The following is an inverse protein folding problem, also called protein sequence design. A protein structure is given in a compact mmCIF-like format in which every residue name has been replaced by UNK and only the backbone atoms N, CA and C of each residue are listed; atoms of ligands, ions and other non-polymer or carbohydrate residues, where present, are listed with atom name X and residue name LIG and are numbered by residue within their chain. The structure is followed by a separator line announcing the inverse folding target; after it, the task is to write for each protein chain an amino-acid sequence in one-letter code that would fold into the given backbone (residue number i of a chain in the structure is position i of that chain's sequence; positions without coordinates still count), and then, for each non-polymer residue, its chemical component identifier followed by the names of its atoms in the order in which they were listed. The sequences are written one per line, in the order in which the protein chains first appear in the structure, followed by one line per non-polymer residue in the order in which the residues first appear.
data_IF_511116752734
#
_entry.id   IF_511116752734
#
_cell.length_a   1.000
_cell.length_b   1.000
_cell.length_c   1.000
_cell.angle_alpha   90.00
_cell.angle_beta   90.00
_cell.angle_gamma   90.00
#
_symmetry.space_group_name_H-M   'P 1'
#
loop_
_entity.id
_entity.type
_entity.pdbx_description
1 polymer ?
#
# COMPACT_ATOMS: atom_id res chain seq x y z
N UNK A 1 -32.07 -10.09 48.84
CA UNK A 1 -31.49 -11.70 50.08
C UNK A 1 -29.85 -11.83 49.71
N UNK A 2 -28.64 -11.27 50.07
CA UNK A 2 -27.87 -11.33 49.61
C UNK A 2 -27.36 -12.78 49.40
N UNK A 3 -26.39 -13.31 48.91
CA UNK A 3 -25.14 -14.06 49.15
C UNK A 3 -23.93 -13.82 48.27
N UNK A 4 -22.41 -13.32 48.96
CA UNK A 4 -21.32 -12.99 48.72
C UNK A 4 -21.26 -14.71 49.03
N UNK A 5 -20.56 -15.33 47.68
CA UNK A 5 -19.17 -16.32 48.17
C UNK A 5 -17.73 -16.20 47.03
N UNK A 6 -16.57 -16.11 48.19
CA UNK A 6 -15.40 -15.83 48.45
C UNK A 6 -15.08 -17.25 47.57
N UNK A 7 -14.04 -17.74 46.46
CA UNK A 7 -13.30 -19.01 46.69
C UNK A 7 -12.11 -18.49 46.50
N UNK A 8 -11.03 -18.72 47.25
CA UNK A 8 -9.16 -18.47 47.48
C UNK A 8 -8.67 -19.73 47.07
N UNK A 9 -7.90 -19.50 45.61
CA UNK A 9 -6.54 -20.38 45.25
C UNK A 9 -6.65 -21.79 45.10
N UNK A 10 -5.77 -22.42 44.06
CA UNK A 10 -4.73 -23.14 44.05
C UNK A 10 -3.87 -23.31 42.84
N UNK A 11 -2.27 -22.66 43.07
CA UNK A 11 -1.90 -22.76 41.73
C UNK A 11 -1.28 -24.28 41.22
N UNK A 12 -1.05 -24.40 39.93
CA UNK A 12 0.10 -25.45 39.28
C UNK A 12 -0.35 -24.90 37.69
N UNK A 13 1.03 -24.35 36.96
CA UNK A 13 0.41 -24.22 35.36
C UNK A 13 0.38 -26.28 34.28
N UNK A 14 -0.95 -26.12 34.42
CA UNK A 14 -1.20 -27.02 32.69
C UNK A 14 -1.33 -26.05 31.67
N UNK A 15 -0.20 -26.25 30.90
CA UNK A 15 -0.24 -25.46 29.52
C UNK A 15 -1.86 -25.97 28.27
N UNK A 16 -2.54 -25.11 28.74
CA UNK A 16 -3.75 -25.67 28.11
C UNK A 16 -3.83 -25.14 27.02
N UNK A 17 -2.93 -25.29 25.72
CA UNK A 17 -3.56 -24.95 24.59
C UNK A 17 -5.47 -24.45 24.25
N UNK A 18 -5.22 -23.26 24.20
CA UNK A 18 -6.64 -22.26 24.16
C UNK A 18 -6.21 -22.78 22.38
N UNK A 19 -7.05 -23.96 21.87
CA UNK A 19 -7.53 -24.01 20.50
C UNK A 19 -8.49 -22.82 20.12
N UNK A 20 -8.15 -21.90 19.61
CA UNK A 20 -9.23 -20.51 19.11
C UNK A 20 -10.19 -21.81 17.75
N UNK A 21 -10.66 -22.61 18.44
CA UNK A 21 -11.84 -22.99 16.92
C UNK A 21 -12.23 -21.46 16.57
N UNK A 22 -11.93 -21.10 15.54
CA UNK A 22 -12.77 -20.05 14.62
C UNK A 22 -13.78 -20.58 13.92
N UNK A 23 -15.07 -20.52 14.32
CA UNK A 23 -15.91 -21.21 13.62
C UNK A 23 -16.20 -20.57 12.31
N UNK A 24 -15.43 -21.51 11.42
CA UNK A 24 -16.09 -20.87 10.22
C UNK A 24 -17.38 -21.30 9.48
N UNK A 25 -17.55 -19.32 9.66
CA UNK A 25 -18.77 -18.81 9.14
C UNK A 25 -19.00 -19.42 7.40
N UNK A 26 -19.96 -20.23 7.11
CA UNK A 26 -20.15 -20.73 5.96
C UNK A 26 -21.26 -19.77 5.92
N UNK A 27 -20.65 -18.03 4.82
CA UNK A 27 -21.59 -16.97 4.64
C UNK A 27 -21.92 -17.91 3.27
N UNK A 28 -23.20 -18.02 3.14
CA UNK A 28 -24.36 -18.26 2.08
C UNK A 28 -24.26 -17.25 1.19
N UNK A 29 -23.30 -17.26 -0.32
CA UNK A 29 -22.71 -16.40 -1.40
C UNK A 29 -23.68 -16.14 -2.16
N UNK A 30 -25.27 -16.33 -1.19
CA UNK A 30 -26.57 -16.14 -2.54
C UNK A 30 -27.49 -15.17 -1.75
N UNK A 31 -26.57 -14.33 -0.94
CA UNK A 31 -27.39 -12.77 -1.20
C UNK A 31 -27.53 -12.40 -2.43
N UNK A 32 -29.16 -12.45 -3.14
CA UNK A 32 -28.98 -11.73 -4.42
C UNK A 32 -28.50 -10.66 -4.42
N UNK A 33 -27.93 -10.44 -5.50
CA UNK A 33 -26.84 -8.89 -5.65
C UNK A 33 -28.21 -8.46 -6.62
N UNK A 34 -29.06 -7.78 -5.85
CA UNK A 34 -30.01 -6.87 -6.68
C UNK A 34 -29.48 -6.02 -7.29
N UNK A 35 -29.65 -6.19 -8.78
CA UNK A 35 -28.33 -5.24 -9.75
C UNK A 35 -28.44 -3.82 -9.23
N UNK A 36 -27.65 -3.29 -8.50
CA UNK A 36 -27.54 -1.70 -7.96
C UNK A 36 -27.35 -1.34 -9.26
N UNK A 37 -27.75 0.17 -8.56
CA UNK A 37 -26.98 1.48 -9.68
C UNK A 37 -25.29 1.75 -10.01
N UNK A 38 -24.62 1.30 -10.55
CA UNK A 38 -23.46 1.51 -11.24
C UNK A 38 -23.43 3.10 -10.74
N UNK A 39 -24.29 3.70 -10.77
CA UNK A 39 -24.34 5.06 -10.78
C UNK A 39 -23.71 6.23 -9.56
N UNK A 40 -24.61 5.19 -8.36
CA UNK A 40 -24.42 5.90 -7.18
C UNK A 40 -23.73 5.95 -6.65
N UNK A 41 -22.65 4.93 -6.91
CA UNK A 41 -21.28 5.21 -6.07
C UNK A 41 -20.95 4.91 -4.95
N UNK A 42 -21.99 4.76 -4.21
CA UNK A 42 -21.93 3.87 -2.58
C UNK A 42 -22.97 2.70 -2.48
N UNK A 43 -23.71 2.57 -3.12
CA UNK A 43 -24.66 1.22 -3.38
C UNK A 43 -24.35 0.38 -4.03
N UNK A 44 -23.44 1.03 -5.24
CA UNK A 44 -23.53 0.14 -6.55
C UNK A 44 -22.44 -1.31 -6.31
N UNK A 45 -22.79 -2.31 -7.43
CA UNK A 45 -22.33 -3.41 -7.49
C UNK A 45 -21.74 -3.64 -9.29
N UNK A 46 -20.57 -2.29 -9.34
CA UNK A 46 -20.01 -2.49 -10.86
C UNK A 46 -19.40 -3.45 -11.12
N UNK A 47 -19.48 -3.71 -12.46
CA UNK A 47 -19.17 -4.97 -13.31
C UNK A 47 -17.63 -4.27 -13.40
N UNK A 48 -16.89 -5.04 -12.49
CA UNK A 48 -14.91 -4.61 -13.13
C UNK A 48 -14.72 -4.65 -14.43
N UNK A 49 -14.01 -3.80 -15.39
CA UNK A 49 -14.01 -3.76 -16.67
C UNK A 49 -15.10 -3.38 -17.59
N UNK A 50 -15.42 -2.75 -16.94
CA UNK A 50 -17.14 -2.32 -17.47
C UNK A 50 -16.59 -1.00 -18.18
N UNK A 51 -16.74 -0.31 -19.25
CA UNK A 51 -17.35 0.84 -19.52
C UNK A 51 -18.39 1.67 -19.70
N UNK A 52 -18.88 2.33 -18.31
CA UNK A 52 -20.03 2.97 -18.36
C UNK A 52 -20.21 4.00 -19.09
N UNK A 53 -21.13 4.43 -19.79
CA UNK A 53 -20.94 5.85 -20.63
C UNK A 53 -22.18 6.50 -19.82
N UNK A 54 -22.51 8.12 -20.52
CA UNK A 54 -23.71 8.83 -20.60
C UNK A 54 -24.99 8.22 -20.44
N UNK A 55 -25.39 6.93 -21.33
CA UNK A 55 -26.60 5.84 -21.16
C UNK A 55 -26.75 5.31 -20.24
N UNK A 56 -26.05 4.74 -19.32
CA UNK A 56 -25.71 4.33 -18.10
C UNK A 56 -25.56 4.88 -16.86
N UNK A 57 -24.69 6.31 -16.51
CA UNK A 57 -24.26 7.08 -15.74
C UNK A 57 -24.48 8.48 -16.45
N UNK A 58 -25.40 8.84 -16.11
CA UNK A 58 -25.82 10.66 -16.90
C UNK A 58 -25.00 11.26 -15.84
N UNK A 59 -24.03 12.34 -16.53
CA UNK A 59 -23.44 13.66 -16.06
C UNK A 59 -24.69 14.39 -15.07
N UNK A 60 -23.82 14.72 -13.60
CA UNK A 60 -24.77 15.62 -12.91
C UNK A 60 -24.63 16.80 -13.87
N UNK A 61 -23.71 17.56 -14.72
CA UNK A 61 -23.34 18.67 -15.22
C UNK A 61 -22.95 18.02 -16.80
N UNK A 62 -24.23 19.03 -17.52
CA UNK A 62 -24.16 19.20 -19.10
C UNK A 62 -23.06 19.77 -19.80
N UNK A 63 -22.97 19.61 -20.97
CA UNK A 63 -22.06 20.01 -22.09
C UNK A 63 -23.04 21.58 -22.31
N UNK A 64 -22.40 22.82 -21.87
CA UNK A 64 -22.99 24.07 -23.27
C UNK A 64 -22.43 24.06 -24.10
N UNK A 65 -23.43 24.50 -25.06
CA UNK A 65 -23.23 24.90 -26.55
C UNK A 65 -21.52 25.43 -26.44
N UNK A 66 -20.61 26.00 -25.65
CA UNK A 66 -19.41 26.67 -25.93
C UNK A 66 -18.55 25.60 -25.42
N UNK A 67 -18.94 23.93 -25.18
CA UNK A 67 -18.05 23.37 -24.78
C UNK A 67 -17.72 23.31 -23.08
N UNK A 68 -18.49 24.12 -22.41
CA UNK A 68 -18.23 24.19 -21.42
C UNK A 68 -19.03 23.26 -20.06
N UNK A 69 -17.98 23.08 -18.65
CA UNK A 69 -19.55 22.43 -17.97
C UNK A 69 -20.64 23.12 -17.26
N UNK A 70 -22.23 23.28 -17.13
CA UNK A 70 -23.05 23.56 -16.53
C UNK A 70 -22.13 23.53 -14.93
N UNK A 71 -22.58 24.36 -14.08
CA UNK A 71 -22.36 24.70 -12.74
C UNK A 71 -20.87 25.04 -12.64
N UNK A 72 -20.09 25.38 -12.83
CA UNK A 72 -19.27 26.55 -12.35
C UNK A 72 -19.36 27.98 -11.82
N UNK A 73 -20.47 28.19 -11.30
CA UNK A 73 -20.83 29.84 -11.09
C UNK A 73 -20.62 29.70 -9.88
N UNK A 74 -20.56 28.88 -9.04
CA UNK A 74 -20.43 28.48 -7.54
C UNK A 74 -19.31 28.85 -7.10
N UNK A 75 -18.97 29.99 -6.60
CA UNK A 75 -17.56 30.09 -6.14
C UNK A 75 -17.08 29.35 -5.07
N UNK A 76 -17.69 28.50 -4.53
CA UNK A 76 -17.26 27.55 -3.58
C UNK A 76 -16.18 26.04 -3.84
N UNK A 77 -16.74 26.09 -5.55
CA UNK A 77 -15.82 24.99 -6.14
C UNK A 77 -14.67 25.58 -7.02
N UNK A 78 -14.59 26.64 -6.07
CA UNK A 78 -12.94 26.89 -6.82
C UNK A 78 -13.30 27.78 -8.43
N UNK A 79 -14.70 28.04 -8.81
CA UNK A 79 -15.21 28.28 -10.14
C UNK A 79 -14.79 27.05 -11.10
N UNK A 80 -14.82 26.33 -10.39
CA UNK A 80 -14.50 24.57 -11.58
C UNK A 80 -15.73 23.71 -11.83
N UNK A 81 -16.02 23.64 -12.97
CA UNK A 81 -16.91 22.29 -13.34
C UNK A 81 -16.66 21.37 -13.95
N UNK A 82 -17.24 20.10 -13.62
CA UNK A 82 -16.36 18.80 -14.29
C UNK A 82 -17.79 17.89 -15.08
N UNK A 83 -18.21 17.83 -16.34
CA UNK A 83 -18.64 17.26 -17.03
C UNK A 83 -18.35 15.68 -17.31
N UNK A 84 -19.05 14.65 -16.53
CA UNK A 84 -18.05 13.58 -16.74
C UNK A 84 -18.71 13.16 -18.56
N UNK A 85 -17.74 11.79 -18.89
CA UNK A 85 -18.56 11.37 -20.11
C UNK A 85 -17.76 9.76 -19.91
N UNK A 86 -17.39 9.80 -19.25
CA UNK A 86 -16.82 8.40 -19.10
C UNK A 86 -16.82 7.73 -17.35
N UNK A 87 -17.36 6.83 -17.04
CA UNK A 87 -16.89 5.80 -15.73
C UNK A 87 -16.27 4.37 -16.30
N UNK A 88 -14.93 4.25 -15.50
CA UNK A 88 -14.50 2.78 -15.50
C UNK A 88 -14.35 2.21 -14.49
N UNK A 89 -14.73 0.92 -14.38
CA UNK A 89 -13.96 0.34 -12.65
C UNK A 89 -13.09 -0.86 -12.75
N UNK A 90 -12.15 -0.47 -12.18
CA UNK A 90 -10.71 -1.48 -12.57
C UNK A 90 -10.08 -1.59 -11.32
N UNK A 91 -9.08 -3.30 -10.81
CA UNK A 91 -9.04 -2.95 -9.49
C UNK A 91 -7.26 -2.66 -9.73
N UNK A 92 -6.94 -1.54 -8.49
CA UNK A 92 -5.89 -0.97 -8.56
C UNK A 92 -5.23 -0.10 -7.58
N UNK A 93 -4.53 1.12 -7.77
CA UNK A 93 -4.21 1.59 -6.87
C UNK A 93 -4.80 3.22 -7.22
N UNK A 94 -5.26 4.11 -6.29
CA UNK A 94 -5.65 5.00 -6.58
C UNK A 94 -4.60 6.44 -6.71
N UNK A 95 -4.85 7.44 -7.60
CA UNK A 95 -3.67 8.55 -8.23
C UNK A 95 -4.55 9.48 -7.91
N UNK A 96 -3.60 10.74 -6.66
CA UNK A 96 -4.49 11.55 -6.15
C UNK A 96 -3.97 13.28 -7.02
N UNK A 97 -5.08 14.19 -7.30
CA UNK A 97 -4.97 14.92 -7.26
C UNK A 97 -6.46 15.87 -7.80
N UNK A 98 -6.51 17.15 -7.37
CA UNK A 98 -7.61 17.82 -7.56
C UNK A 98 -9.30 17.89 -6.84
N UNK A 99 -9.81 18.28 -5.90
CA UNK A 99 -10.78 17.86 -5.20
C UNK A 99 -12.26 18.47 -5.03
N UNK A 100 -12.41 19.63 -5.45
CA UNK A 100 -14.13 20.13 -5.11
C UNK A 100 -14.92 20.37 -6.26
N UNK A 101 -14.43 20.47 -7.54
CA UNK A 101 -15.51 20.14 -8.81
C UNK A 101 -15.57 18.78 -9.34
N UNK A 102 -14.97 17.55 -8.73
CA UNK A 102 -15.27 16.16 -9.07
C UNK A 102 -16.23 15.91 -7.61
N UNK A 103 -16.54 16.37 -6.69
CA UNK A 103 -17.25 15.58 -5.96
C UNK A 103 -18.58 16.35 -5.57
N UNK A 104 -18.71 17.65 -6.86
CA UNK A 104 -20.13 17.77 -7.18
C UNK A 104 -20.40 17.34 -8.75
N UNK A 105 -19.61 17.08 -9.74
CA UNK A 105 -19.82 16.64 -10.82
C UNK A 105 -20.09 15.41 -11.43
N UNK A 106 -19.57 14.85 -9.99
CA UNK A 106 -19.20 12.97 -10.67
C UNK A 106 -21.08 12.59 -10.24
N UNK A 107 -21.31 11.76 -10.90
CA UNK A 107 -22.17 11.13 -11.09
C UNK A 107 -22.25 9.63 -9.31
N UNK A 108 -22.60 9.67 -8.73
CA UNK A 108 -22.48 9.17 -6.69
C UNK A 108 -21.77 9.70 -6.39
N UNK A 109 -20.87 10.69 -6.42
CA UNK A 109 -19.88 11.30 -5.61
C UNK A 109 -18.34 11.37 -6.02
N UNK A 110 -17.44 11.80 -5.70
CA UNK A 110 -16.14 11.82 -5.25
C UNK A 110 -15.50 12.35 -4.41
N UNK A 111 -14.87 11.11 -3.58
CA UNK A 111 -14.05 10.88 -2.52
C UNK A 111 -12.59 11.11 -2.57
N UNK A 112 -12.01 11.62 -2.08
CA UNK A 112 -10.18 11.44 -1.81
C UNK A 112 -9.99 10.90 -0.62
N UNK A 113 -10.96 10.65 0.29
CA UNK A 113 -10.98 9.98 1.79
C UNK A 113 -10.22 8.95 1.36
N UNK A 114 -8.88 8.49 2.56
CA UNK A 114 -8.47 7.10 3.51
C UNK A 114 -9.83 6.34 4.01
N UNK A 115 -10.21 5.32 3.15
CA UNK A 115 -11.12 4.51 3.53
C UNK A 115 -10.50 3.30 4.32
N UNK A 116 -11.20 3.05 5.51
CA UNK A 116 -10.58 1.91 6.21
C UNK A 116 -11.24 0.43 5.23
N UNK A 117 -10.53 -0.54 5.21
CA UNK A 117 -10.98 -1.74 4.62
C UNK A 117 -10.89 -2.71 5.82
N UNK A 118 -11.74 -3.75 6.17
CA UNK A 118 -11.42 -4.93 6.55
C UNK A 118 -11.13 -6.13 6.12
N UNK A 119 -10.62 -6.63 6.77
CA UNK A 119 -10.45 -8.27 6.00
C UNK A 119 -10.81 -9.40 6.86
N UNK A 120 -11.16 -10.73 6.33
CA UNK A 120 -11.33 -11.86 6.71
C UNK A 120 -10.69 -12.57 7.09
N UNK A 121 -10.47 -13.88 7.78
CA UNK A 121 -9.22 -14.21 8.42
C UNK A 121 -8.85 -15.08 7.57
N UNK A 122 -7.40 -15.61 7.23
CA UNK A 122 -7.47 -16.46 5.62
C UNK A 122 -6.44 -16.92 6.47
N UNK A 123 -6.11 -18.36 5.72
CA UNK A 123 -5.66 -19.31 5.92
C UNK A 123 -4.86 -19.51 4.82
N UNK A 124 -3.55 -19.27 3.96
CA UNK A 124 -2.52 -19.73 3.40
C UNK A 124 -1.66 -20.80 3.19
N UNK A 125 -1.65 -21.96 2.38
CA UNK A 125 -0.93 -22.70 2.82
C UNK A 125 0.31 -22.34 1.58
N UNK A 126 1.49 -22.19 1.97
CA UNK A 126 2.57 -22.55 1.67
C UNK A 126 3.38 -23.28 1.08
N UNK A 127 3.95 -23.46 -0.03
CA UNK A 127 5.02 -25.19 -0.11
C UNK A 127 6.53 -24.28 -0.05
N UNK A 128 7.34 -25.03 0.32
CA UNK A 128 8.88 -24.67 0.60
C UNK A 128 9.54 -23.99 -0.55
N UNK A 129 9.87 -23.24 0.10
CA UNK A 129 10.52 -21.69 -0.66
C UNK A 129 9.41 -20.62 -1.13
N UNK A 130 8.29 -21.00 -0.57
CA UNK A 130 7.40 -19.89 -0.66
C UNK A 130 7.19 -19.20 0.31
N UNK A 131 7.53 -17.45 0.30
CA UNK A 131 6.76 -16.62 0.80
C UNK A 131 5.55 -16.17 0.40
N UNK A 132 5.39 -14.83 1.20
CA UNK A 132 4.35 -13.97 0.68
C UNK A 132 3.98 -13.15 1.73
N UNK A 133 3.03 -12.18 1.09
CA UNK A 133 2.34 -11.06 2.28
C UNK A 133 0.71 -10.84 1.85
N UNK A 134 0.11 -10.59 2.53
CA UNK A 134 -1.22 -9.91 2.48
C UNK A 134 -1.20 -8.54 1.94
N UNK A 135 -2.39 -7.99 0.83
CA UNK A 135 -2.44 -7.08 0.37
C UNK A 135 -4.03 -6.83 0.34
N UNK A 136 -4.22 -5.26 0.04
CA UNK A 136 -5.71 -4.84 -0.13
C UNK A 136 -5.41 -4.43 -1.30
N UNK A 137 -6.45 -5.29 -2.18
CA UNK A 137 -6.49 -4.34 -3.66
C UNK A 137 -7.99 -3.87 -3.45
N UNK A 138 -7.67 -2.56 -3.87
CA UNK A 138 -8.81 -2.01 -3.90
C UNK A 138 -9.85 -1.97 -5.09
N UNK A 139 -10.85 -2.08 -5.45
CA UNK A 139 -11.79 -1.81 -6.63
C UNK A 139 -11.89 -0.08 -6.33
N UNK A 140 -11.18 0.36 -7.78
CA UNK A 140 -10.49 1.88 -8.50
C UNK A 140 -12.04 2.36 -9.41
N UNK A 141 -12.54 3.13 -9.26
CA UNK A 141 -13.18 4.37 -9.95
C UNK A 141 -12.58 5.10 -10.82
N UNK A 142 -12.25 5.05 -11.94
CA UNK A 142 -11.68 6.18 -13.18
C UNK A 142 -12.79 6.83 -13.66
N UNK A 143 -12.92 8.17 -13.54
CA UNK A 143 -13.77 9.13 -14.05
C UNK A 143 -13.09 9.92 -15.19
N UNK A 144 -13.49 10.17 -16.68
CA UNK A 144 -13.03 10.98 -17.52
C UNK A 144 -13.81 11.81 -18.26
N UNK A 145 -13.65 12.82 -18.32
CA UNK A 145 -14.74 13.84 -19.19
C UNK A 145 -14.09 15.53 -19.19
N UNK A 146 -14.39 16.42 -19.20
CA UNK A 146 -14.03 17.76 -19.40
C UNK A 146 -14.19 18.48 -18.02
N UNK A 147 -13.04 19.25 -17.92
CA UNK A 147 -12.90 20.11 -16.93
C UNK A 147 -12.61 21.51 -17.33
N UNK A 148 -13.76 22.47 -16.86
CA UNK A 148 -13.64 23.61 -17.03
C UNK A 148 -13.33 24.55 -16.11
N UNK A 149 -12.52 25.12 -16.66
CA UNK A 149 -11.58 26.08 -15.42
C UNK A 149 -11.81 27.70 -15.38
N UNK A 150 -13.18 28.53 -14.69
CA UNK A 150 -13.41 29.68 -14.83
C UNK A 150 -12.21 30.68 -13.83
N UNK A 151 -12.53 32.32 -14.52
CA UNK A 151 -11.41 32.94 -13.95
C UNK A 151 -12.55 33.16 -12.51
N UNK A 152 -11.68 33.30 -11.12
CA UNK A 152 -12.01 34.15 -9.99
C UNK A 152 -12.06 35.63 -9.87
N UNK A 153 -12.95 36.40 -9.82
CA UNK A 153 -13.44 37.74 -9.74
C UNK A 153 -13.72 38.61 -8.38
N UNK A 154 -13.72 39.33 -7.86
CA UNK A 154 -13.80 39.97 -6.60
C UNK A 154 -14.81 41.38 -7.00
N UNK A 155 -16.56 41.45 -6.61
CA UNK A 155 -17.09 42.18 -6.66
C UNK A 155 -17.02 43.38 -5.85
N UNK A 156 -17.74 44.46 -6.52
CA UNK A 156 -17.74 45.70 -5.79
C UNK A 156 -17.77 45.60 -4.16
N UNK A 157 -18.64 44.59 -3.47
CA UNK A 157 -19.03 43.91 -2.23
C UNK A 157 -17.60 43.22 -1.33
N UNK A 158 -16.65 43.27 -2.10
CA UNK A 158 -15.79 42.65 -1.88
C UNK A 158 -15.99 40.53 -2.19
N UNK A 159 -17.24 40.36 -2.00
CA UNK A 159 -17.33 38.49 -2.33
C UNK A 159 -16.49 38.16 -3.46
N UNK A 160 -16.32 36.93 -3.73
CA UNK A 160 -16.00 36.53 -4.82
C UNK A 160 -17.16 35.61 -5.65
N UNK A 161 -16.49 36.10 -7.04
CA UNK A 161 -17.49 35.89 -8.01
C UNK A 161 -17.20 34.70 -9.23
N UNK A 162 -17.23 33.79 -10.01
CA UNK A 162 -16.62 32.69 -11.21
C UNK A 162 -17.50 33.90 -12.34
N UNK A 163 -16.52 34.05 -12.85
CA UNK A 163 -16.66 35.19 -14.29
C UNK A 163 -16.84 34.18 -15.14
N UNK A 164 -18.17 34.28 -15.58
CA UNK A 164 -18.11 33.66 -16.70
C UNK A 164 -18.84 34.32 -18.23
N UNK A 165 -17.97 35.85 -18.15
CA UNK A 165 -17.68 36.19 -19.38
C UNK A 165 -16.73 35.86 -20.12
N UNK A 166 -17.24 35.06 -21.32
CA UNK A 166 -15.90 34.73 -21.81
C UNK A 166 -14.83 36.15 -23.23
N UNK A 167 -15.66 36.83 -23.32
CA UNK A 167 -14.61 38.12 -23.63
C UNK A 167 -13.45 38.33 -22.67
N UNK A 168 -13.33 38.47 -21.56
CA UNK A 168 -12.31 38.81 -20.25
C UNK A 168 -11.57 37.70 -20.41
N UNK A 169 -11.81 36.44 -19.32
CA UNK A 169 -11.57 35.49 -19.66
C UNK A 169 -11.45 34.10 -20.10
N UNK A 170 -10.75 33.39 -21.08
CA UNK A 170 -11.36 32.59 -21.88
C UNK A 170 -11.57 31.31 -20.87
N UNK A 171 -12.73 31.06 -20.60
CA UNK A 171 -13.12 29.53 -20.47
C UNK A 171 -12.38 28.37 -20.31
N UNK A 172 -11.16 28.01 -19.38
CA UNK A 172 -10.23 26.98 -19.94
C UNK A 172 -10.97 25.59 -19.60
N UNK A 173 -11.14 24.74 -20.96
CA UNK A 173 -11.51 23.38 -20.98
C UNK A 173 -10.60 22.50 -21.33
N UNK A 174 -10.12 21.61 -20.15
CA UNK A 174 -9.39 20.65 -20.07
C UNK A 174 -9.94 19.35 -20.21
N UNK A 175 -9.77 19.18 -21.92
CA UNK A 175 -10.89 17.53 -21.72
C UNK A 175 -9.87 16.68 -22.01
N UNK A 176 -11.17 15.03 -21.70
CA UNK A 176 -10.26 14.07 -21.76
C UNK A 176 -9.36 14.45 -20.06
N UNK A 177 -9.40 15.29 -19.04
CA UNK A 177 -8.99 14.99 -18.11
C UNK A 177 -9.79 13.50 -17.22
N UNK A 178 -9.50 12.86 -16.55
CA UNK A 178 -9.51 11.90 -16.04
C UNK A 178 -9.09 11.65 -14.37
N UNK A 179 -9.59 11.30 -13.38
CA UNK A 179 -9.35 11.49 -11.87
C UNK A 179 -10.36 9.93 -11.51
N UNK A 180 -9.46 9.11 -10.20
CA UNK A 180 -9.51 7.91 -9.77
C UNK A 180 -9.19 7.95 -8.63
N UNK A 181 -10.52 7.30 -8.37
CA UNK A 181 -10.94 6.98 -6.40
C UNK A 181 -11.55 5.86 -5.93
N UNK A 182 -11.33 4.96 -5.08
CA UNK A 182 -11.70 3.86 -4.34
C UNK A 182 -13.08 4.11 -4.37
N UNK A 183 -13.54 3.06 -4.65
CA UNK A 183 -15.08 2.87 -4.83
C UNK A 183 -15.46 2.56 -3.07
N UNK A 184 -16.37 3.29 -3.03
CA UNK A 184 -16.64 3.08 -0.63
C UNK A 184 -17.89 1.96 -0.76
N UNK A 185 -17.66 1.27 0.02
CA UNK A 185 -19.13 0.74 0.53
C UNK A 185 -20.41 1.81 0.82
N UNK A 186 -21.50 1.02 1.59
CA UNK A 186 -22.17 2.33 2.11
C UNK A 186 -22.12 2.73 3.73
N UNK A 187 -21.03 2.20 4.31
CA UNK A 187 -20.39 2.14 5.75
C UNK A 187 -19.25 2.91 5.62
N UNK A 188 -18.70 3.60 4.16
CA UNK A 188 -17.86 4.25 4.19
C UNK A 188 -16.59 3.83 4.10
N UNK A 189 -16.60 1.89 4.20
CA UNK A 189 -15.41 1.58 3.61
C UNK A 189 -15.20 1.24 2.35
N UNK A 190 -13.46 1.05 2.18
CA UNK A 190 -12.90 0.47 0.63
C UNK A 190 -13.65 -0.69 0.22
N UNK A 191 -14.31 -0.42 -1.03
CA UNK A 191 -14.66 -1.58 -1.64
C UNK A 191 -13.39 -2.30 -2.12
N UNK A 192 -13.29 -3.99 -2.19
CA UNK A 192 -12.21 -4.59 -2.80
C UNK A 192 -11.74 -5.70 -2.18
N UNK A 193 -10.85 -6.13 -2.55
CA UNK A 193 -10.48 -8.05 -1.86
C UNK A 193 -8.77 -7.88 -1.58
N UNK A 194 -8.71 -8.48 -0.65
CA UNK A 194 -7.96 -9.14 0.39
C UNK A 194 -7.13 -10.18 0.05
N UNK A 195 -6.11 -10.20 -0.62
CA UNK A 195 -5.33 -11.48 -1.90
C UNK A 195 -3.92 -11.50 -0.95
N UNK A 196 -3.69 -12.56 -0.72
CA UNK A 196 -2.17 -13.04 -0.62
C UNK A 196 -1.20 -13.17 -1.86
N UNK A 197 -0.59 -12.48 -2.01
CA UNK A 197 0.65 -12.62 -3.20
C UNK A 197 1.73 -12.94 -2.64
N UNK A 198 2.08 -14.11 -3.92
CA UNK A 198 2.88 -15.70 -3.35
C UNK A 198 4.13 -14.72 -3.88
N UNK A 199 5.61 -15.05 -3.38
CA UNK A 199 7.04 -14.73 -3.37
C UNK A 199 7.55 -15.85 -3.19
N UNK A 200 8.54 -15.82 -3.94
CA UNK A 200 9.88 -16.72 -3.62
C UNK A 200 10.77 -16.44 -2.26
N UNK A 201 10.96 -17.03 -1.47
CA UNK A 201 11.06 -16.85 -0.47
C UNK A 201 12.75 -16.45 -0.58
N UNK A 202 13.90 -16.96 -1.57
CA UNK A 202 15.11 -16.44 -2.14
C UNK A 202 14.94 -15.26 -2.71
N UNK A 203 14.45 -14.76 -3.41
CA UNK A 203 14.36 -13.92 -4.17
C UNK A 203 13.68 -12.68 -3.81
N UNK A 204 12.95 -12.83 -3.28
CA UNK A 204 11.30 -12.13 -2.70
C UNK A 204 10.42 -11.67 -3.75
N UNK A 205 11.28 -12.37 -5.38
CA UNK A 205 10.58 -11.79 -6.70
C UNK A 205 8.84 -12.49 -6.45
N UNK A 206 7.47 -11.63 -6.91
CA UNK A 206 6.09 -12.85 -6.88
C UNK A 206 6.46 -13.89 -7.60
N UNK A 207 5.67 -15.13 -7.40
CA UNK A 207 5.76 -16.28 -8.35
C UNK A 207 4.60 -15.62 -9.77
N UNK A 208 5.24 -16.97 -10.46
CA UNK A 208 4.87 -16.51 -11.86
C UNK A 208 3.17 -16.70 -11.80
N UNK A 209 2.72 -16.03 -12.35
CA UNK A 209 0.43 -15.46 -12.37
C UNK A 209 -0.01 -16.72 -12.01
N UNK A 210 0.25 -17.65 -12.42
CA UNK A 210 -0.80 -19.26 -12.57
C UNK A 210 -0.83 -19.66 -10.86
N UNK A 211 0.44 -18.92 -10.26
CA UNK A 211 0.33 -19.59 -8.79
C UNK A 211 -0.51 -18.36 -7.92
N UNK A 212 -0.83 -17.07 -8.36
CA UNK A 212 -1.12 -16.01 -8.02
C UNK A 212 -2.61 -16.23 -7.65
N UNK A 213 -2.98 -15.54 -6.94
CA UNK A 213 -4.77 -15.06 -6.77
C UNK A 213 -5.42 -14.79 -8.32
N UNK A 214 -6.20 -14.92 -8.56
CA UNK A 214 -7.12 -14.31 -9.65
C UNK A 214 -6.76 -13.08 -9.51
N UNK A 215 -7.31 -12.21 -8.39
CA UNK A 215 -7.50 -11.17 -8.68
C UNK A 215 -6.05 -10.17 -8.65
N UNK A 216 -4.90 -10.91 -8.71
CA UNK A 216 -3.61 -10.34 -9.28
C UNK A 216 -3.04 -10.43 -10.32
N UNK A 217 -4.03 -11.38 -11.09
CA UNK A 217 -3.69 -11.25 -12.93
C UNK A 217 -4.31 -10.33 -13.62
N UNK A 218 -5.20 -9.04 -12.83
CA UNK A 218 -5.87 -8.33 -13.29
C UNK A 218 -5.37 -7.08 -13.86
N UNK A 219 -4.86 -6.52 -15.10
CA UNK A 219 -4.19 -5.46 -15.12
C UNK A 219 -4.22 -4.00 -13.92
N UNK A 220 -3.07 -3.75 -13.65
CA UNK A 220 -3.02 -2.64 -12.94
C UNK A 220 -2.41 -3.14 -11.05
N UNK A 221 -3.12 -4.66 -10.79
CA UNK A 221 -2.78 -5.01 -9.90
C UNK A 221 -1.36 -5.74 -9.35
N UNK A 222 -1.28 -6.15 -9.98
CA UNK A 222 0.53 -6.26 -10.78
C UNK A 222 1.42 -5.12 -10.68
N UNK A 223 2.55 -4.92 -9.65
CA UNK A 223 3.44 -3.79 -9.93
C UNK A 223 4.32 -4.60 -10.68
N UNK A 224 5.06 -3.88 -11.64
CA UNK A 224 5.94 -3.73 -12.36
C UNK A 224 7.07 -4.69 -12.03
N UNK A 225 7.60 -5.87 -12.26
CA UNK A 225 8.83 -5.89 -11.85
C UNK A 225 10.09 -5.44 -11.49
N UNK A 226 10.51 -4.57 -11.93
CA UNK A 226 11.01 -3.17 -11.73
C UNK A 226 10.75 -2.26 -10.96
N UNK A 227 9.60 -1.85 -10.76
CA UNK A 227 9.16 -1.07 -9.78
C UNK A 227 9.17 -1.49 -8.18
N UNK A 228 8.50 -3.32 -8.21
CA UNK A 228 8.50 -4.44 -7.25
C UNK A 228 9.75 -4.49 -6.25
N UNK A 229 10.91 -4.46 -7.52
CA UNK A 229 12.12 -4.84 -7.05
C UNK A 229 12.94 -3.18 -6.21
N UNK A 230 12.50 -2.38 -7.06
CA UNK A 230 12.84 -0.72 -6.63
C UNK A 230 12.06 -0.50 -5.04
N UNK A 231 11.07 -1.02 -5.23
CA UNK A 231 10.45 -0.69 -3.69
C UNK A 231 10.80 -1.79 -2.65
N UNK A 232 11.16 -2.87 -2.90
CA UNK A 232 11.71 -3.66 -1.87
C UNK A 232 12.75 -3.22 -1.46
N UNK A 233 14.00 -2.76 -2.73
CA UNK A 233 15.23 -2.34 -2.12
C UNK A 233 14.98 -0.95 -1.24
N UNK A 234 13.95 -0.07 -1.49
CA UNK A 234 13.82 1.14 -0.78
C UNK A 234 13.10 0.93 0.91
N UNK A 235 12.68 -0.64 1.03
CA UNK A 235 12.33 -1.21 2.46
C UNK A 235 13.60 -1.69 2.66
N UNK A 236 14.27 -2.66 2.53
CA UNK A 236 15.83 -2.85 3.09
C UNK A 236 16.27 -1.67 3.70
N UNK A 237 16.29 -2.11 5.36
CA UNK A 237 17.18 -1.46 6.60
C UNK A 237 17.91 -2.01 6.99
N UNK A 238 19.32 -1.63 7.53
CA UNK A 238 20.04 -2.33 7.89
C UNK A 238 21.24 -1.19 8.54
N UNK A 239 21.64 -1.67 9.88
CA UNK A 239 22.58 -0.83 10.84
C UNK A 239 23.74 -1.52 10.58
N UNK A 240 24.70 -1.05 10.35
CA UNK A 240 26.10 -1.90 10.76
C UNK A 240 26.97 -0.75 12.15
N UNK A 241 27.33 -1.29 12.76
CA UNK A 241 28.05 -0.59 14.12
C UNK A 241 29.22 -1.67 14.18
N UNK A 242 30.80 -1.15 14.02
CA UNK A 242 32.19 -1.33 14.79
C UNK A 242 32.76 -0.62 15.60
N UNK A 243 32.73 -1.47 17.07
CA UNK A 243 33.53 -0.79 17.87
C UNK A 243 34.91 -1.75 18.58
N UNK A 244 36.22 -0.65 18.64
CA UNK A 244 37.14 -1.45 18.95
C UNK A 244 37.01 -2.24 20.51
N UNK A 245 37.04 -3.45 20.62
CA UNK A 245 37.15 -4.28 22.19
C UNK A 245 38.68 -4.73 22.14
N UNK A 246 39.43 -4.34 23.17
CA UNK A 246 41.21 -4.65 23.44
C UNK A 246 41.98 -4.87 22.43
N UNK A 247 41.72 -5.68 21.39
CA UNK A 247 42.76 -6.79 20.84
C UNK A 247 41.50 -6.48 19.04
N UNK A 248 40.47 -6.37 19.30
CA UNK A 248 39.22 -7.29 18.14
C UNK A 248 39.01 -6.10 17.86
N UNK A 249 38.12 -5.89 16.66
CA UNK A 249 36.79 -5.03 16.09
C UNK A 249 35.72 -6.11 16.99
N UNK A 250 34.81 -5.88 17.56
CA UNK A 250 33.87 -6.32 17.96
C UNK A 250 32.72 -5.46 16.74
N UNK A 251 31.52 -6.46 15.76
CA UNK A 251 31.13 -5.69 14.77
C UNK A 251 29.48 -6.03 15.46
N UNK A 252 28.47 -5.13 15.00
CA UNK A 252 27.10 -5.38 15.03
C UNK A 252 26.60 -5.40 13.75
N UNK A 253 25.87 -6.14 12.92
CA UNK A 253 24.83 -6.08 12.23
C UNK A 253 23.50 -6.64 12.40
N UNK A 254 22.37 -5.49 11.81
CA UNK A 254 21.22 -5.62 11.95
C UNK A 254 20.14 -5.29 10.56
N UNK A 255 19.40 -6.43 10.10
CA UNK A 255 19.00 -6.07 9.03
C UNK A 255 17.49 -6.88 8.79
N UNK A 256 16.64 -5.53 8.14
CA UNK A 256 15.49 -6.59 7.40
C UNK A 256 15.41 -5.92 6.01
N UNK A 257 14.21 -7.14 5.52
CA UNK A 257 13.92 -7.39 3.79
C UNK A 257 15.35 -7.74 3.36
N UNK A 258 15.99 -8.72 4.20
CA UNK A 258 17.69 -9.14 3.10
C UNK A 258 16.58 -10.81 2.12
N UNK A 259 17.35 -10.49 1.08
CA UNK A 259 17.18 -12.10 0.36
C UNK A 259 17.31 -13.17 0.75
N UNK A 260 16.72 -14.38 1.23
CA UNK A 260 16.84 -15.39 2.29
C UNK A 260 18.13 -16.20 1.66
N UNK A 261 18.38 -16.00 0.36
CA UNK A 261 19.52 -16.48 -0.50
C UNK A 261 20.82 -16.04 -0.27
N UNK A 262 20.61 -14.68 0.28
CA UNK A 262 22.18 -14.00 0.47
C UNK A 262 22.45 -14.15 1.40
N UNK A 263 21.68 -13.92 2.73
CA UNK A 263 21.74 -13.89 4.11
C UNK A 263 22.01 -15.88 4.32
N UNK A 264 20.86 -16.59 4.36
CA UNK A 264 21.28 -17.82 4.33
C UNK A 264 20.17 -17.81 5.59
N UNK A 265 19.68 -18.97 5.91
CA UNK A 265 18.84 -19.36 7.49
C UNK A 265 19.63 -19.25 8.54
N UNK A 266 20.55 -19.04 8.86
CA UNK A 266 21.56 -18.93 9.81
C UNK A 266 22.56 -17.38 9.18
N UNK A 267 22.34 -16.80 8.63
CA UNK A 267 23.60 -15.85 7.99
C UNK A 267 24.49 -15.75 7.13
N UNK A 268 24.65 -17.24 7.06
CA UNK A 268 25.95 -18.16 6.40
C UNK A 268 26.17 -17.35 5.49
N UNK A 269 25.35 -16.60 4.25
CA UNK A 269 25.89 -15.89 3.62
C UNK A 269 26.53 -14.73 3.57
N UNK A 270 26.08 -13.80 4.87
CA UNK A 270 27.00 -12.51 5.57
C UNK A 270 28.09 -13.03 6.32
N UNK A 271 27.84 -13.75 6.68
CA UNK A 271 29.14 -14.61 7.67
C UNK A 271 30.35 -14.86 6.54
N UNK A 272 29.97 -15.71 5.52
CA UNK A 272 30.79 -16.02 4.47
C UNK A 272 31.67 -14.92 3.80
N UNK A 273 31.34 -13.48 3.96
CA UNK A 273 30.95 -12.41 3.32
C UNK A 273 32.52 -11.82 4.16
N UNK A 274 31.93 -11.84 5.48
CA UNK A 274 32.45 -11.09 6.62
C UNK A 274 33.86 -11.93 6.87
N UNK A 275 34.12 -13.08 6.76
CA UNK A 275 35.35 -14.07 6.70
C UNK A 275 36.17 -13.40 5.62
N UNK A 276 36.12 -12.46 5.03
CA UNK A 276 36.88 -12.06 3.45
C UNK A 276 37.73 -10.98 4.31
N UNK A 277 36.97 -10.42 5.43
CA UNK A 277 37.76 -9.25 6.65
C UNK A 277 38.94 -9.60 7.09
N UNK A 278 38.90 -10.69 7.78
CA UNK A 278 39.73 -11.69 8.25
C UNK A 278 39.62 -12.88 9.23
N UNK A 279 40.33 -12.93 10.12
CA UNK A 279 39.75 -14.07 11.08
C UNK A 279 38.70 -14.12 12.30
N UNK A 280 37.62 -14.31 11.82
CA UNK A 280 36.22 -14.19 12.38
C UNK A 280 35.97 -15.06 13.62
N UNK A 281 35.87 -14.53 14.52
CA UNK A 281 35.58 -15.10 16.24
C UNK A 281 34.33 -14.49 16.48
N UNK A 282 33.75 -15.77 17.04
CA UNK A 282 32.52 -15.26 18.34
C UNK A 282 31.09 -14.98 16.93
N UNK A 283 30.91 -15.21 16.38
CA UNK A 283 29.86 -15.64 15.15
C UNK A 283 28.92 -15.43 16.31
N UNK A 284 27.91 -14.70 16.08
CA UNK A 284 26.23 -15.10 16.08
C UNK A 284 25.47 -14.80 15.73
N UNK A 285 24.40 -15.37 15.21
CA UNK A 285 23.51 -14.89 14.50
C UNK A 285 22.32 -15.19 15.21
N UNK A 286 20.80 -14.16 15.03
CA UNK A 286 20.20 -14.35 15.45
C UNK A 286 18.64 -13.99 14.70
N UNK A 287 17.38 -14.89 14.86
CA UNK A 287 16.27 -13.77 14.24
C UNK A 287 15.25 -13.15 15.24
N UNK A 288 15.16 -11.94 14.94
CA UNK A 288 14.54 -10.85 16.09
C UNK A 288 13.22 -10.79 15.83
N UNK A 289 12.09 -11.35 15.86
CA UNK A 289 10.83 -11.90 15.17
C UNK A 289 10.25 -10.52 16.11
N UNK A 290 10.63 -9.98 18.03
CA UNK A 290 10.40 -9.31 18.53
C UNK A 290 10.22 -7.65 18.11
N UNK A 291 11.31 -7.53 17.29
CA UNK A 291 11.81 -6.15 17.18
C UNK A 291 11.19 -5.77 15.55
N UNK A 292 10.51 -4.63 15.95
CA UNK A 292 9.43 -3.58 14.85
C UNK A 292 10.56 -3.37 14.01
N UNK A 293 11.87 -3.11 14.04
CA UNK A 293 12.73 -2.42 12.98
C UNK A 293 13.59 -3.16 12.55
N UNK A 294 14.07 -4.66 13.05
CA UNK A 294 14.38 -5.32 12.25
C UNK A 294 14.41 -6.90 12.69
N UNK A 295 14.58 -7.65 11.49
CA UNK A 295 14.12 -9.20 11.41
C UNK A 295 15.07 -9.71 11.74
N UNK A 296 16.41 -9.63 12.30
CA UNK A 296 17.75 -10.31 12.49
C UNK A 296 18.74 -9.25 12.99
N UNK A 297 19.83 -9.87 13.93
CA UNK A 297 20.65 -10.00 14.15
C UNK A 297 21.86 -10.52 14.38
N UNK A 298 23.31 -9.82 13.71
CA UNK A 298 24.42 -10.74 13.70
C UNK A 298 25.78 -9.93 14.21
N UNK A 299 26.57 -10.86 14.91
CA UNK A 299 27.64 -9.80 15.79
C UNK A 299 28.66 -11.06 15.23
N UNK A 300 29.96 -10.49 15.73
CA UNK A 300 31.69 -11.51 15.62
C UNK A 300 32.06 -10.19 15.80
N UNK A 301 33.21 -10.83 16.35
CA UNK A 301 35.02 -10.43 16.20
C UNK A 301 35.99 -10.17 15.27
N UNK A 302 36.92 -9.45 14.93
CA UNK A 302 37.90 -9.42 13.84
C UNK A 302 38.85 -8.83 14.33
N UNK A 303 39.77 -8.99 13.64
CA UNK A 303 41.14 -8.34 14.14
C UNK A 303 41.36 -6.81 13.31
N UNK A 304 41.59 -5.90 14.35
CA UNK A 304 41.29 -4.67 14.28
C UNK A 304 41.96 -3.77 13.23
N UNK A 305 40.99 -2.84 12.89
CA UNK A 305 41.04 -2.31 11.31
C UNK A 305 40.45 -2.61 10.02
N UNK A 306 39.25 -3.32 10.68
CA UNK A 306 38.44 -4.09 9.73
C UNK A 306 37.39 -3.43 8.98
N UNK A 307 37.04 -1.74 8.99
CA UNK A 307 35.66 -1.47 9.87
C UNK A 307 34.88 -1.36 8.25
N UNK A 308 35.48 -0.77 7.41
CA UNK A 308 35.95 -0.64 6.39
C UNK A 308 35.31 -1.69 4.84
N UNK A 309 35.97 -2.58 5.55
CA UNK A 309 35.73 -3.99 5.11
C UNK A 309 34.64 -4.87 5.52
N UNK A 310 34.10 -4.79 6.52
CA UNK A 310 32.38 -5.16 7.25
C UNK A 310 31.37 -4.48 6.40
N UNK A 311 31.70 -2.90 5.74
CA UNK A 311 30.48 -2.32 5.03
C UNK A 311 30.46 -2.79 3.57
N UNK A 312 31.83 -2.99 3.59
CA UNK A 312 31.78 -3.95 1.79
C UNK A 312 31.18 -5.00 2.20
N UNK A 313 31.50 -6.31 3.16
CA UNK A 313 31.09 -7.32 3.09
C UNK A 313 29.40 -7.12 3.48
N UNK A 314 29.22 -6.13 4.28
CA UNK A 314 27.50 -5.85 4.09
C UNK A 314 26.98 -5.63 2.74
N UNK A 315 27.42 -5.07 2.20
CA UNK A 315 27.01 -4.66 0.70
C UNK A 315 27.08 -5.85 0.04
N UNK A 316 28.23 -6.53 0.13
CA UNK A 316 28.29 -8.13 -1.00
C UNK A 316 27.57 -8.85 -0.32
N UNK A 317 26.97 -8.90 0.80
CA UNK A 317 25.82 -9.57 0.83
C UNK A 317 24.42 -9.80 0.77
N UNK A 318 24.09 -8.60 0.01
CA UNK A 318 22.92 -7.97 -0.51
C UNK A 318 22.41 -6.74 0.61
N UNK A 319 23.11 -6.54 1.62
CA UNK A 319 22.66 -5.39 1.87
C UNK A 319 22.03 -4.37 1.10
N UNK A 320 21.69 -3.18 1.73
CA UNK A 320 21.40 -1.88 0.89
C UNK A 320 22.82 -1.12 1.18
N UNK A 321 23.16 -0.77 -0.23
CA UNK A 321 24.65 0.79 0.34
C UNK A 321 24.48 1.34 1.29
N UNK A 322 25.84 1.40 1.89
CA UNK A 322 26.02 1.81 3.99
C UNK A 322 25.52 3.25 3.63
N UNK A 323 24.85 4.08 2.35
CA UNK A 323 24.35 5.25 2.90
C UNK A 323 23.65 5.71 3.86
N UNK A 324 23.11 4.68 4.92
CA UNK A 324 22.49 5.28 5.63
C UNK A 324 23.14 4.29 6.81
N UNK A 325 24.05 3.18 6.61
CA UNK A 325 24.59 2.91 7.66
C UNK A 325 25.84 2.42 7.47
N UNK A 326 26.75 3.59 7.36
CA UNK A 326 28.39 3.92 7.41
C UNK A 326 28.49 2.98 9.09
N UNK A 327 29.34 1.85 8.60
CA UNK A 327 29.75 0.99 9.93
C UNK A 327 30.55 2.06 10.86
N UNK A 328 29.33 2.67 11.82
CA UNK A 328 30.12 3.59 12.57
C UNK A 328 30.66 3.01 13.77
N UNK A 329 31.58 3.77 14.31
CA UNK A 329 32.84 3.52 15.46
C UNK A 329 33.96 3.56 15.07
N UNK A 330 34.85 3.93 16.12
CA UNK A 330 36.46 4.29 16.22
C UNK A 330 36.75 2.52 15.67
N UNK A 331 37.10 2.52 14.73
CA UNK A 331 38.19 1.09 14.15
C UNK A 331 39.28 1.69 14.63
#
# INVERSE_FOLDING_TARGET
MHIHQVITALSLPASLHAMVIAREQEVNHTMGLEKRDPCDGVNASPVLYHEYREADCPARFKFSSDGSCEGAKNPDNDCQAFCQVLTFTITGGASGRLLDAFSLGVSGGFSYVTAKAFSRAFTVKLDIGQCGYFTFVPVRRDICGTLSLYGTRVGWTGIPYCDTAVDRDPIQNIQNFCSGSAWNNPDGTADGETIFVRTDCANRAPLDMDQQDPVYQNPGVALDRGKLAAMIDAWQTNTCDVSYEFLFDKFEVRGKAWADNELGANGEGLEAKIRGCGALTGWKFQWTPDDPNFEWYASGKLPIGVKNCVGSAVTAAGGPSASRGDCNGAG
#
